data_IF_197690396907
#
_entry.id   IF_197690396907
#
_cell.length_a   1.000
_cell.length_b   1.000
_cell.length_c   1.000
_cell.angle_alpha   90.00
_cell.angle_beta   90.00
_cell.angle_gamma   90.00
#
_symmetry.space_group_name_H-M   'P 1'
#
loop_
_entity.id
_entity.type
_entity.pdbx_description
1 polymer ?
#
# COMPACT_ATOMS: atom_id res chain seq x y z
N UNK A 1 -5.35 -8.36 -9.48
CA UNK A 1 -6.59 -7.83 -8.87
C UNK A 1 -6.44 -6.16 -9.46
N UNK A 2 -7.92 -6.39 -10.39
CA UNK A 2 -7.82 -4.70 -10.66
C UNK A 2 -8.34 -3.66 -9.64
N UNK A 3 -7.75 -2.40 -9.94
CA UNK A 3 -7.45 -1.45 -9.01
C UNK A 3 -8.20 -0.29 -10.16
N UNK A 4 -9.25 0.52 -9.08
CA UNK A 4 -9.22 1.50 -10.36
C UNK A 4 -9.26 2.89 -9.27
N UNK A 5 -8.50 3.77 -9.72
CA UNK A 5 -7.65 4.95 -9.50
C UNK A 5 -8.82 6.36 -9.29
N UNK A 6 -8.70 7.06 -8.83
CA UNK A 6 -9.31 8.29 -8.50
C UNK A 6 -7.91 9.29 -9.23
N UNK A 7 -8.89 10.75 -9.47
CA UNK A 7 -8.40 11.75 -9.75
C UNK A 7 -7.17 12.36 -8.63
N UNK A 8 -6.43 12.98 -9.02
CA UNK A 8 -5.55 13.34 -7.94
C UNK A 8 -4.22 12.63 -7.26
N UNK A 9 -3.93 12.79 -6.24
CA UNK A 9 -2.89 11.63 -5.50
C UNK A 9 -3.46 10.97 -4.02
N UNK A 10 -3.49 9.61 -4.36
CA UNK A 10 -4.21 8.73 -3.50
C UNK A 10 -3.73 8.03 -2.69
N UNK A 11 -3.80 7.56 -1.76
CA UNK A 11 -3.35 5.94 -1.00
C UNK A 11 -3.79 5.22 -1.40
N UNK A 12 -2.97 4.02 -1.34
CA UNK A 12 -3.49 2.90 -1.43
C UNK A 12 -2.46 1.56 -0.85
N UNK A 13 -3.47 1.01 -0.08
CA UNK A 13 -2.92 -0.32 0.98
C UNK A 13 -3.42 -1.58 0.50
N UNK A 14 -2.60 -2.42 0.21
CA UNK A 14 -2.25 -3.90 -0.01
C UNK A 14 -2.64 -4.75 1.26
N UNK A 15 -3.27 -5.51 1.88
CA UNK A 15 -2.67 -6.09 2.61
C UNK A 15 -2.18 -7.84 2.05
N UNK A 16 -1.17 -7.90 2.11
CA UNK A 16 -0.46 -8.96 1.52
C UNK A 16 -0.90 -10.05 2.11
N UNK A 17 -1.09 -10.25 3.50
CA UNK A 17 -1.36 -11.50 4.54
C UNK A 17 -2.98 -12.07 3.89
N UNK A 18 -4.29 -10.71 3.86
CA UNK A 18 -5.43 -11.40 3.28
C UNK A 18 -5.44 -11.65 1.82
N UNK A 19 -4.40 -11.11 1.33
CA UNK A 19 -4.31 -11.34 -0.50
C UNK A 19 -3.87 -12.88 -0.65
N UNK A 20 -2.33 -12.58 -0.19
CA UNK A 20 -1.93 -14.51 -0.45
C UNK A 20 -2.98 -15.44 0.34
N UNK A 21 -3.49 -15.49 1.56
CA UNK A 21 -4.86 -16.45 1.94
C UNK A 21 -6.07 -16.54 1.25
N UNK A 22 -6.36 -15.51 0.52
CA UNK A 22 -7.42 -15.05 -0.84
C UNK A 22 -7.12 -16.20 -2.03
N UNK A 23 -6.14 -15.61 -2.11
CA UNK A 23 -5.73 -16.08 -3.77
C UNK A 23 -5.31 -17.80 -3.64
N UNK A 24 -4.17 -18.11 -2.64
CA UNK A 24 -3.68 -18.93 -2.44
C UNK A 24 -4.05 -19.94 -1.29
N UNK A 25 -4.61 -19.58 -0.05
CA UNK A 25 -5.22 -20.62 0.96
C UNK A 25 -3.88 -20.22 1.77
N UNK A 26 -2.70 -19.77 1.92
CA UNK A 26 -1.50 -19.93 2.48
C UNK A 26 -1.73 -18.87 3.02
N UNK A 27 -0.93 -19.07 4.06
CA UNK A 27 -0.35 -17.19 5.42
C UNK A 27 1.01 -16.43 4.38
N UNK A 28 0.99 -15.13 4.49
CA UNK A 28 1.86 -14.46 4.42
C UNK A 28 2.81 -14.54 5.09
N UNK A 29 4.39 -14.77 4.61
CA UNK A 29 5.64 -14.43 5.45
C UNK A 29 6.69 -13.70 5.22
N UNK A 30 6.65 -13.69 4.06
CA UNK A 30 8.13 -12.37 3.30
C UNK A 30 8.15 -12.04 1.99
N UNK A 31 8.27 -10.70 1.86
CA UNK A 31 8.33 -9.91 0.93
C UNK A 31 9.26 -9.86 0.11
N UNK A 32 9.56 -10.77 -1.37
CA UNK A 32 11.47 -10.70 -1.56
C UNK A 32 11.24 -9.69 -2.71
N UNK A 33 10.39 -9.04 -3.45
CA UNK A 33 10.29 -7.80 -4.29
C UNK A 33 9.43 -7.28 -4.49
N UNK A 34 9.40 -5.58 -4.47
CA UNK A 34 8.52 -5.02 -5.17
C UNK A 34 8.74 -4.35 -6.10
N UNK A 35 7.45 -4.46 -7.35
CA UNK A 35 7.92 -3.69 -8.68
C UNK A 35 6.88 -2.68 -8.88
N UNK A 36 7.29 -1.55 -9.00
CA UNK A 36 6.38 -0.55 -9.63
C UNK A 36 6.53 -0.09 -11.35
N UNK A 37 6.01 -0.15 -12.03
CA UNK A 37 5.53 -0.18 -13.66
C UNK A 37 5.27 1.51 -14.33
N UNK A 38 5.98 1.53 -15.38
CA UNK A 38 5.46 3.31 -15.76
C UNK A 38 4.33 3.54 -15.66
N UNK A 39 4.44 4.80 -16.01
CA UNK A 39 2.58 5.61 -16.02
C UNK A 39 2.10 5.94 -14.98
N UNK A 40 3.13 6.11 -13.76
CA UNK A 40 2.62 6.41 -12.13
C UNK A 40 3.53 7.09 -11.49
N UNK A 41 3.21 8.36 -10.80
CA UNK A 41 4.10 8.53 -9.83
C UNK A 41 3.63 8.56 -8.64
N UNK A 42 4.80 8.31 -8.29
CA UNK A 42 5.07 7.62 -6.70
C UNK A 42 5.31 8.84 -6.04
N UNK A 43 5.11 8.89 -5.03
CA UNK A 43 4.95 9.97 -4.04
C UNK A 43 5.94 9.48 -2.71
N UNK A 44 5.56 8.08 -2.13
CA UNK A 44 5.87 7.52 -0.94
C UNK A 44 5.46 5.74 -0.76
N UNK A 45 6.43 5.24 -0.98
CA UNK A 45 5.87 3.50 -0.73
C UNK A 45 6.86 3.09 0.30
N UNK A 46 6.17 2.03 1.37
CA UNK A 46 6.42 1.62 2.05
C UNK A 46 5.65 0.11 2.81
N UNK A 47 6.36 -0.31 3.70
CA UNK A 47 5.81 -1.34 4.62
C UNK A 47 4.98 -1.17 5.82
N UNK A 48 4.11 -1.29 6.02
CA UNK A 48 3.44 -1.26 7.57
C UNK A 48 2.93 -2.68 8.44
N UNK A 49 3.36 -2.95 8.93
CA UNK A 49 2.66 -4.05 10.25
C UNK A 49 0.99 -4.20 10.48
N UNK A 50 0.15 -2.78 10.16
CA UNK A 50 -1.21 -2.92 10.33
C UNK A 50 -1.47 -1.88 9.14
N UNK A 51 -2.44 -1.32 9.01
CA UNK A 51 -3.16 -0.38 8.59
C UNK A 51 -3.25 0.85 9.73
N UNK A 52 -2.58 1.87 9.33
CA UNK A 52 -2.96 2.82 10.39
C UNK A 52 -3.33 4.09 9.59
N UNK A 53 -3.89 4.64 10.50
CA UNK A 53 -4.81 5.49 10.30
C UNK A 53 -4.21 7.11 10.05
N UNK A 54 -4.23 7.97 9.15
CA UNK A 54 -3.26 9.15 8.47
C UNK A 54 -2.49 10.24 9.91
N UNK A 55 -3.52 10.02 10.95
CA UNK A 55 -3.04 10.97 12.23
C UNK A 55 -1.94 10.39 13.13
N UNK A 56 -1.85 8.85 13.25
CA UNK A 56 -0.95 8.19 13.32
C UNK A 56 0.38 7.74 12.76
N UNK A 57 0.27 8.38 11.59
CA UNK A 57 1.44 8.48 10.54
C UNK A 57 2.13 9.42 11.02
N UNK A 58 3.95 9.29 11.04
CA UNK A 58 4.69 10.62 11.04
C UNK A 58 4.01 11.77 9.85
N UNK A 59 4.76 12.60 10.48
CA UNK A 59 4.21 13.55 9.63
C UNK A 59 4.71 13.99 8.20
N UNK A 60 5.81 13.28 7.81
CA UNK A 60 6.77 12.93 6.57
C UNK A 60 6.06 11.69 6.14
N UNK A 61 4.56 11.19 6.50
CA UNK A 61 4.14 9.86 5.43
C UNK A 61 3.02 10.00 5.23
N UNK A 62 2.42 11.78 6.22
CA UNK A 62 0.67 11.90 5.88
C UNK A 62 0.64 12.48 4.40
N UNK A 63 -0.85 12.08 4.15
CA UNK A 63 -0.81 12.56 2.77
C UNK A 63 -1.38 14.03 3.10
N UNK A 64 -2.14 14.70 3.78
CA UNK A 64 -2.55 15.47 4.39
C UNK A 64 -1.72 16.51 5.11
N UNK A 65 -1.04 17.25 4.25
CA UNK A 65 0.02 18.40 4.42
C UNK A 65 -1.05 19.72 4.26
N UNK A 66 -1.53 20.33 5.41
CA UNK A 66 -2.06 21.39 5.54
C UNK A 66 -0.95 22.75 5.23
#
# INVERSE_FOLDING_TARGET
IPMVLGAGWQYISADLADLTAKAFGVAYFSTIQVRVNSSCRLFRLYFAGREYADIELPPFLRLLQE
#
